data_IF_838469436462
#
_entry.id   IF_838469436462
#
_cell.length_a   1.000
_cell.length_b   1.000
_cell.length_c   1.000
_cell.angle_alpha   90.00
_cell.angle_beta   90.00
_cell.angle_gamma   90.00
#
_symmetry.space_group_name_H-M   'P 1'
#
loop_
_entity.id
_entity.type
_entity.pdbx_description
1 polymer ?
#
# COMPACT_ATOMS: atom_id res chain seq x y z
N UNK A 1 -4.69 -18.79 -7.33
CA UNK A 1 -3.25 -18.50 -8.02
C UNK A 1 -2.36 -18.02 -7.16
N UNK A 2 -1.28 -17.71 -7.77
CA UNK A 2 0.18 -17.15 -6.80
C UNK A 2 0.76 -16.93 -7.56
N UNK A 3 1.91 -15.82 -7.04
CA UNK A 3 2.65 -14.97 -7.89
C UNK A 3 3.96 -16.13 -8.06
N UNK A 4 4.92 -16.91 -9.83
CA UNK A 4 6.49 -17.37 -9.49
C UNK A 4 7.13 -16.61 -8.97
N UNK A 5 7.44 -14.98 -9.02
CA UNK A 5 8.27 -14.18 -8.29
C UNK A 5 7.34 -13.47 -7.79
N UNK A 6 7.73 -13.04 -6.04
CA UNK A 6 6.82 -12.20 -5.75
C UNK A 6 7.01 -10.83 -5.90
N UNK A 7 6.16 -9.78 -6.13
CA UNK A 7 6.50 -8.49 -5.80
C UNK A 7 6.99 -8.21 -4.75
N UNK A 8 7.95 -7.20 -4.70
CA UNK A 8 9.07 -6.10 -3.78
C UNK A 8 8.38 -5.05 -3.44
N UNK A 9 8.54 -4.63 -2.25
CA UNK A 9 8.18 -3.61 -1.55
C UNK A 9 9.85 -3.06 -1.44
N UNK A 10 9.47 -1.76 -2.01
CA UNK A 10 10.88 -1.16 -2.54
C UNK A 10 11.19 0.44 -1.50
N UNK A 11 9.83 0.67 -1.18
CA UNK A 11 9.72 2.38 -0.72
C UNK A 11 8.48 2.42 -0.04
N UNK A 12 8.61 2.98 1.34
CA UNK A 12 7.48 3.10 2.05
C UNK A 12 7.88 4.83 2.51
N UNK A 13 6.93 5.77 2.43
CA UNK A 13 7.23 7.55 2.90
C UNK A 13 6.01 8.04 3.19
N UNK A 14 5.95 8.81 3.45
CA UNK A 14 4.74 10.04 4.26
C UNK A 14 4.84 11.62 3.85
N UNK A 15 3.85 11.86 3.15
CA UNK A 15 4.40 13.37 2.67
C UNK A 15 4.42 14.20 3.91
N UNK A 16 4.45 13.70 4.88
CA UNK A 16 4.20 14.98 6.36
C UNK A 16 4.32 13.61 7.16
N UNK A 17 5.38 14.10 8.54
CA UNK A 17 6.12 13.11 9.44
C UNK A 17 5.42 13.47 10.66
N UNK A 18 4.74 15.02 10.94
CA UNK A 18 4.64 15.75 12.41
C UNK A 18 3.51 14.91 12.66
N UNK A 19 3.19 14.89 14.27
CA UNK A 19 2.17 14.01 14.81
C UNK A 19 0.64 15.07 14.31
N UNK A 20 -0.54 14.42 14.68
CA UNK A 20 -1.75 14.64 14.24
C UNK A 20 -2.27 15.53 12.82
N UNK A 21 -1.08 15.54 11.91
CA UNK A 21 -0.91 16.12 10.31
C UNK A 21 -1.19 15.38 9.66
N UNK A 22 -2.08 16.22 8.80
CA UNK A 22 -2.57 15.58 7.37
C UNK A 22 -1.45 15.20 6.36
N UNK A 23 -1.18 13.88 5.93
CA UNK A 23 -0.51 12.83 4.97
C UNK A 23 -1.05 11.82 4.15
N UNK A 24 -0.05 12.08 3.33
CA UNK A 24 -0.42 10.57 2.37
C UNK A 24 0.59 9.93 2.21
N UNK A 25 0.46 8.33 2.78
CA UNK A 25 1.00 7.31 2.75
C UNK A 25 1.61 6.67 1.39
N UNK A 26 2.46 6.75 0.80
CA UNK A 26 3.10 6.02 -0.40
C UNK A 26 3.81 4.69 -0.10
N UNK A 27 3.71 3.57 -0.45
CA UNK A 27 4.32 2.30 -0.79
C UNK A 27 4.38 1.69 -2.07
N UNK A 28 5.46 2.10 -2.68
CA UNK A 28 6.07 1.39 -3.76
C UNK A 28 6.58 0.51 -4.08
N UNK A 29 6.19 -0.75 -4.83
CA UNK A 29 6.48 -2.05 -5.12
C UNK A 29 6.90 -2.18 -6.91
N UNK A 30 7.77 -2.81 -6.76
CA UNK A 30 8.25 -3.44 -8.09
C UNK A 30 7.67 -4.73 -8.39
N UNK A 31 7.21 -5.01 -9.39
CA UNK A 31 6.52 -6.58 -9.83
C UNK A 31 7.48 -6.56 -10.69
N UNK A 32 8.57 -7.88 -10.20
CA UNK A 32 9.65 -8.45 -11.85
C UNK A 32 9.20 -8.50 -12.68
N UNK A 33 9.54 -8.72 -13.86
CA UNK A 33 9.21 -9.18 -15.38
C UNK A 33 8.64 -10.50 -15.22
N UNK A 34 9.29 -11.71 -14.45
CA UNK A 34 9.42 -12.96 -13.95
C UNK A 34 8.21 -13.66 -12.90
N UNK A 35 7.33 -12.12 -12.57
CA UNK A 35 6.04 -12.53 -11.55
C UNK A 35 5.31 -13.59 -12.24
N UNK A 36 5.12 -14.11 -13.23
CA UNK A 36 3.82 -15.25 -13.89
C UNK A 36 2.75 -14.70 -13.99
N UNK A 37 1.97 -13.93 -12.50
CA UNK A 37 0.87 -13.33 -12.93
C UNK A 37 1.09 -11.87 -12.40
N UNK A 38 -0.22 -11.07 -13.15
CA UNK A 38 -0.02 -9.74 -12.63
C UNK A 38 -0.72 -9.54 -11.35
N UNK A 39 -0.78 -8.29 -10.61
CA UNK A 39 -1.07 -7.67 -9.64
C UNK A 39 -2.40 -7.05 -9.35
N UNK A 40 -3.08 -8.09 -8.66
CA UNK A 40 -4.57 -7.48 -8.69
C UNK A 40 -5.21 -6.41 -7.55
N UNK A 41 -4.16 -7.09 -6.21
CA UNK A 41 -4.90 -6.76 -5.19
C UNK A 41 -3.75 -6.35 -4.10
N UNK A 42 -3.68 -5.12 -3.17
CA UNK A 42 -2.54 -4.96 -2.21
C UNK A 42 -3.87 -4.95 -0.81
N UNK A 43 -3.51 -5.29 0.30
CA UNK A 43 -3.53 -4.95 1.45
C UNK A 43 -2.13 -4.71 2.31
N UNK A 44 -2.56 -3.46 2.88
CA UNK A 44 -1.66 -2.55 3.58
C UNK A 44 -1.71 -2.49 5.35
N UNK A 45 -1.45 -3.67 6.26
CA UNK A 45 -2.25 -3.68 7.46
C UNK A 45 -0.92 -2.88 8.32
N UNK A 46 -1.17 -2.57 9.57
CA UNK A 46 -0.38 -1.78 10.63
C UNK A 46 -0.14 -3.37 11.62
N UNK A 47 1.32 -3.39 12.07
CA UNK A 47 1.69 -4.60 12.14
C UNK A 47 1.88 -4.46 14.12
N UNK A 48 1.42 -5.51 14.79
CA UNK A 48 1.10 -5.03 16.18
C UNK A 48 2.22 -4.26 17.17
N UNK A 49 2.07 -3.85 18.41
CA UNK A 49 2.80 -3.08 19.24
C UNK A 49 2.75 -1.21 18.91
N UNK A 50 2.06 -1.06 18.79
CA UNK A 50 1.88 1.07 18.98
C UNK A 50 1.20 1.26 19.55
N UNK A 51 1.30 2.63 19.38
CA UNK A 51 0.68 3.46 20.59
C UNK A 51 -0.54 3.87 20.36
N UNK A 52 -1.16 3.91 19.00
CA UNK A 52 -2.03 4.24 18.35
C UNK A 52 -1.88 3.88 16.97
N UNK A 53 -3.81 3.00 16.79
CA UNK A 53 -4.29 2.23 15.95
C UNK A 53 -4.38 3.54 14.43
N UNK A 54 -3.69 3.56 13.24
CA UNK A 54 -4.04 4.38 11.85
C UNK A 54 -5.12 4.34 11.74
N UNK A 55 -6.19 5.20 11.68
CA UNK A 55 -7.20 5.38 10.49
C UNK A 55 -6.98 6.01 9.43
N UNK A 56 -7.83 5.09 8.62
CA UNK A 56 -7.57 5.06 6.77
C UNK A 56 -9.09 5.83 6.67
N UNK A 57 -8.61 6.98 5.62
CA UNK A 57 -9.96 7.38 4.91
C UNK A 57 -10.85 6.74 3.74
N UNK A 58 -11.96 5.95 4.19
CA UNK A 58 -12.41 5.11 3.24
C UNK A 58 -12.59 6.20 1.86
N UNK A 59 -12.22 5.49 0.81
CA UNK A 59 -12.24 5.77 -0.43
C UNK A 59 -11.45 7.21 -0.91
N UNK A 60 -10.01 7.19 -0.39
CA UNK A 60 -9.51 8.00 -0.74
C UNK A 60 -7.79 7.49 -0.72
N UNK A 61 -7.65 5.95 -1.09
CA UNK A 61 -6.64 5.36 -1.78
C UNK A 61 -6.59 6.03 -3.00
N UNK A 62 -5.49 5.75 -3.71
CA UNK A 62 -5.00 6.16 -5.47
C UNK A 62 -3.84 4.92 -5.62
N UNK A 63 -3.39 5.04 -6.93
CA UNK A 63 -2.56 4.53 -7.13
C UNK A 63 -1.75 5.11 -8.36
N UNK A 64 -0.48 4.51 -9.02
CA UNK A 64 0.54 5.46 -9.86
C UNK A 64 1.41 4.20 -10.88
N UNK A 65 1.74 4.55 -11.42
CA UNK A 65 2.94 3.88 -12.32
C UNK A 65 4.30 4.80 -11.81
N UNK A 66 5.05 4.40 -11.46
CA UNK A 66 6.16 4.70 -11.11
C UNK A 66 6.89 4.87 -9.57
N UNK A 67 7.36 5.63 -9.13
CA UNK A 67 8.41 5.52 -7.72
C UNK A 67 8.67 7.62 -7.41
N UNK A 68 7.67 7.74 -8.15
CA UNK A 68 7.81 9.41 -7.99
C UNK A 68 6.57 9.94 -6.76
N UNK A 69 6.92 10.36 -5.54
CA UNK A 69 6.45 11.02 -5.06
C UNK A 69 5.44 12.76 -5.42
N UNK A 70 5.52 12.86 -6.81
CA UNK A 70 5.35 13.23 -7.36
C UNK A 70 3.70 12.69 -8.26
N UNK A 71 3.74 11.76 -8.38
CA UNK A 71 2.88 11.08 -9.41
C UNK A 71 3.31 10.51 -10.59
N UNK A 72 2.29 10.20 -11.20
CA UNK A 72 2.99 8.81 -12.49
C UNK A 72 1.52 9.00 -13.13
N UNK A 73 1.43 8.02 -14.35
CA UNK A 73 0.02 7.44 -14.50
C UNK A 73 -0.76 6.89 -13.35
N UNK A 74 -1.80 7.42 -14.01
CA UNK A 74 -2.40 7.14 -12.60
C UNK A 74 -3.54 5.60 -12.77
N UNK A 75 -3.63 5.24 -11.84
CA UNK A 75 -4.47 3.43 -12.08
C UNK A 75 -5.86 3.53 -11.30
N UNK A 76 -6.84 3.12 -12.02
CA UNK A 76 -7.76 3.10 -11.96
C UNK A 76 -8.37 2.07 -10.80
N UNK A 77 -8.41 2.34 -9.80
CA UNK A 77 -9.50 1.46 -8.64
C UNK A 77 -10.51 0.98 -8.71
N UNK A 78 -11.02 -0.35 -8.39
CA UNK A 78 -11.87 -0.68 -8.10
C UNK A 78 -12.83 -0.31 -7.04
N UNK A 79 -13.88 0.39 -7.34
CA UNK A 79 -14.89 0.91 -6.24
C UNK A 79 -15.61 -0.37 -5.06
N UNK A 80 -15.43 -1.15 -5.41
CA UNK A 80 -16.35 -2.22 -4.88
C UNK A 80 -15.18 -3.40 -3.88
N UNK A 81 -13.87 -3.25 -4.33
CA UNK A 81 -13.08 -3.73 -3.85
C UNK A 81 -11.94 -3.88 -2.54
N UNK A 82 -11.94 -2.19 -2.77
CA UNK A 82 -11.25 -1.31 -1.86
C UNK A 82 -11.95 -1.70 -0.63
N UNK A 83 -11.37 -1.67 0.96
CA UNK A 83 -12.05 -1.49 1.46
C UNK A 83 -11.08 -1.05 3.03
N UNK A 84 -11.28 -0.36 4.42
CA UNK A 84 -10.50 0.75 4.80
C UNK A 84 -11.59 0.70 5.90
N UNK A 85 -10.46 -0.04 7.10
CA UNK A 85 -10.91 -0.66 8.66
C UNK A 85 -9.46 0.05 9.64
N UNK A 86 -9.89 0.26 10.76
CA UNK A 86 -8.73 0.91 11.63
C UNK A 86 -7.44 -0.26 11.12
N UNK A 87 -6.24 0.66 11.15
CA UNK A 87 -5.04 0.01 10.88
C UNK A 87 -4.92 -0.91 9.66
N UNK A 88 -5.73 -1.12 8.83
CA UNK A 88 -5.67 -1.93 7.73
C UNK A 88 -6.90 -0.70 6.36
N UNK A 89 -6.20 -1.41 5.16
CA UNK A 89 -7.02 -0.66 3.93
C UNK A 89 -6.12 -1.61 2.64
N UNK A 90 -7.15 -2.00 2.45
CA UNK A 90 -7.12 -2.92 0.45
C UNK A 90 -7.49 -2.06 -0.76
N UNK A 91 -6.68 -2.44 -1.34
CA UNK A 91 -6.50 -1.48 -2.56
C UNK A 91 -6.62 -2.15 -3.98
N UNK A 92 -7.76 -2.60 -4.81
CA UNK A 92 -8.07 -3.68 -5.67
C UNK A 92 -7.88 -2.58 -6.85
N UNK A 93 -6.90 -2.69 -8.02
CA UNK A 93 -6.70 -2.02 -9.04
C UNK A 93 -7.98 -2.90 -9.89
N UNK A 94 -8.90 -1.69 -10.76
CA UNK A 94 -9.58 -2.07 -11.72
C UNK A 94 -8.99 -2.90 -13.06
N UNK A 95 -7.87 -2.95 -13.54
CA UNK A 95 -7.28 -3.55 -14.28
C UNK A 95 -5.99 -4.25 -13.58
N UNK A 96 -5.64 -5.76 -13.82
CA UNK A 96 -4.43 -6.03 -12.98
C UNK A 96 -2.98 -5.16 -13.68
N UNK A 97 -2.42 -5.23 -12.77
CA UNK A 97 -1.21 -4.63 -12.83
C UNK A 97 0.02 -5.53 -13.57
N UNK A 98 0.50 -5.13 -14.51
CA UNK A 98 1.41 -6.33 -15.48
C UNK A 98 2.98 -6.57 -15.20
N UNK A 99 3.18 -7.81 -15.16
CA UNK A 99 4.51 -8.27 -14.49
C UNK A 99 5.29 -7.16 -14.96
N UNK A 100 6.81 -6.41 -14.55
CA UNK A 100 7.83 -5.40 -15.13
C UNK A 100 7.69 -4.51 -14.77
N UNK A 101 6.47 -3.47 -14.25
CA UNK A 101 6.03 -2.62 -13.53
C UNK A 101 6.49 -2.22 -12.20
N UNK A 102 6.74 -0.99 -11.57
CA UNK A 102 6.67 -0.36 -10.84
C UNK A 102 5.21 0.45 -10.34
N UNK A 103 4.53 0.22 -9.48
CA UNK A 103 3.72 1.04 -8.79
C UNK A 103 3.66 1.67 -7.53
N UNK A 104 3.37 2.61 -7.14
CA UNK A 104 2.87 3.22 -5.80
C UNK A 104 1.21 3.31 -5.54
N UNK A 105 1.34 3.03 -4.28
CA UNK A 105 -0.39 2.67 -3.71
C UNK A 105 0.16 4.41 -2.75
N UNK A 106 -1.28 4.34 -3.06
CA UNK A 106 -1.05 5.86 -1.86
C UNK A 106 -2.79 5.65 -1.03
N UNK A 107 -1.95 5.72 0.48
CA UNK A 107 -3.79 5.68 0.88
C UNK A 107 -3.64 6.76 2.26
N UNK A 108 -4.29 7.32 2.46
CA UNK A 108 -4.58 8.94 3.56
C UNK A 108 -4.80 7.93 5.11
N UNK A 109 -4.43 8.38 5.78
CA UNK A 109 -4.80 8.23 6.80
C UNK A 109 -5.54 9.80 7.22
N UNK A 110 -6.86 9.46 7.92
CA UNK A 110 -7.61 10.48 8.77
C UNK A 110 -6.64 11.81 9.69
N UNK A 111 -5.86 11.75 10.04
CA UNK A 111 -4.31 12.15 10.17
C UNK A 111 -3.06 11.69 10.73
N UNK A 112 -2.14 11.49 10.93
CA UNK A 112 -0.74 11.03 11.18
C UNK A 112 -1.19 10.83 12.83
N UNK A 113 -0.51 9.34 13.46
CA UNK A 113 -0.85 9.01 14.82
C UNK A 113 -0.47 10.55 15.48
N UNK A 114 -0.86 10.76 16.54
CA UNK A 114 -0.51 11.80 17.62
C UNK A 114 0.80 11.70 18.60
N UNK A 115 1.13 10.65 18.72
CA UNK A 115 2.64 9.58 19.43
C UNK A 115 3.75 9.99 17.99
N UNK A 116 4.69 10.39 18.24
CA UNK A 116 5.76 10.16 17.45
C UNK A 116 5.97 8.69 17.95
N UNK A 117 7.07 8.07 16.75
CA UNK A 117 7.84 6.91 16.49
C UNK A 117 7.82 6.31 15.84
N UNK A 118 7.52 4.75 15.28
CA UNK A 118 7.99 4.32 14.20
C UNK A 118 6.75 2.87 14.07
N UNK A 119 5.82 3.81 13.13
CA UNK A 119 4.86 2.80 12.58
C UNK A 119 5.51 1.72 11.19
N UNK A 120 4.88 0.40 12.03
CA UNK A 120 5.13 -0.50 11.17
C UNK A 120 3.85 -1.28 9.99
N UNK A 121 3.70 -1.56 8.64
CA UNK A 121 2.89 -1.46 7.62
C UNK A 121 2.95 -3.04 7.09
N UNK A 122 2.66 -3.76 7.21
CA UNK A 122 2.99 -5.09 6.43
C UNK A 122 2.00 -4.99 5.44
N UNK A 123 2.49 -5.57 4.46
CA UNK A 123 2.21 -5.21 2.74
C UNK A 123 1.87 -6.55 2.05
N UNK A 124 0.86 -6.94 1.78
CA UNK A 124 0.19 -8.17 1.49
C UNK A 124 -0.03 -8.09 0.12
N UNK A 125 0.71 -8.92 -1.26
CA UNK A 125 0.36 -8.62 -2.72
C UNK A 125 -0.34 -9.67 -2.99
N UNK A 126 -1.65 -9.68 -3.97
CA UNK A 126 -2.40 -10.65 -4.65
C UNK A 126 -2.33 -11.11 -5.61
N UNK A 127 -1.87 -11.77 -6.61
CA UNK A 127 -2.18 -11.95 -7.87
C UNK A 127 -3.90 -11.91 -8.26
N UNK A 128 -4.37 -11.94 -9.62
CA UNK A 128 -5.32 -11.91 -10.50
C UNK A 128 -5.95 -13.20 -9.98
N UNK A 129 -7.19 -13.36 -10.28
CA UNK A 129 -7.86 -14.79 -10.29
C UNK A 129 -9.03 -15.11 -8.79
N UNK A 130 -9.80 -15.40 -9.07
CA UNK A 130 -10.53 -16.10 -7.61
C UNK A 130 -9.61 -16.79 -6.63
N UNK A 131 -10.05 -16.98 -4.98
CA UNK A 131 -8.91 -17.32 -4.12
C UNK A 131 -7.72 -17.34 -3.93
N UNK A 132 -6.88 -16.07 -5.22
CA UNK A 132 -5.56 -15.87 -5.04
C UNK A 132 -4.60 -15.87 -3.76
N UNK A 133 -3.56 -16.51 -3.75
CA UNK A 133 -2.76 -16.64 -2.41
C UNK A 133 -1.88 -15.55 -2.31
N UNK A 134 -2.14 -14.95 -1.05
CA UNK A 134 -1.53 -13.43 -1.05
C UNK A 134 -0.03 -13.67 -0.65
N UNK A 135 0.84 -13.19 -1.27
CA UNK A 135 2.28 -13.11 -0.93
C UNK A 135 2.83 -12.07 0.05
N UNK A 136 3.30 -11.94 1.80
CA UNK A 136 3.63 -11.33 2.49
C UNK A 136 5.11 -10.78 1.82
N UNK A 137 4.77 -9.07 1.41
CA UNK A 137 6.25 -8.69 1.06
C UNK A 137 7.35 -7.70 1.93
N UNK A 138 6.39 -7.97 3.43
CA UNK A 138 7.50 -7.66 4.64
C UNK A 138 6.90 -6.37 5.24
N UNK A 139 7.48 -5.26 5.66
CA UNK A 139 6.74 -4.67 6.13
C UNK A 139 7.80 -2.96 5.96
N UNK A 140 6.39 -1.80 5.71
CA UNK A 140 7.32 -0.76 5.29
C UNK A 140 7.23 0.24 6.74
N UNK A 141 8.35 1.26 6.50
CA UNK A 141 8.41 1.91 7.96
C UNK A 141 7.91 3.21 7.90
N UNK A 142 6.79 3.65 8.81
CA UNK A 142 6.51 5.44 8.58
C UNK A 142 6.98 5.80 9.76
N UNK A 143 7.94 6.66 9.71
CA UNK A 143 8.16 7.49 10.96
C UNK A 143 7.74 8.78 11.34
N UNK A 144 7.03 8.93 12.64
CA UNK A 144 6.83 10.00 13.37
C UNK A 144 7.47 10.68 13.69
N UNK A 145 7.89 12.16 13.65
CA UNK A 145 8.56 13.13 14.49
C UNK A 145 8.21 13.98 14.96
N UNK A 146 8.39 14.92 16.22
CA UNK A 146 7.95 15.65 16.92
C UNK A 146 8.72 17.09 16.27
#
# INVERSE_FOLDING_TARGET
MAFDHSPRLIRSAATFTSPASFATYHFTLEIPDDAGEPLKAVTIEQRENFLEVVKFKENKSGAFLGDSCAGGTELMLDAVGGSAEPGSVTVVFEEPVAPGKTVTITVKPKRNPSHSGVYLFGITAYPDGEDSLGSYLGSGRISIYD
#
